data_IF_157010598740
#
_entry.id   IF_157010598740
#
_cell.length_a   1.000
_cell.length_b   1.000
_cell.length_c   1.000
_cell.angle_alpha   90.00
_cell.angle_beta   90.00
_cell.angle_gamma   90.00
#
_symmetry.space_group_name_H-M   'P 1'
#
loop_
_entity.id
_entity.type
_entity.pdbx_description
1 polymer ?
#
# COMPACT_ATOMS: atom_id res chain seq x y z
N UNK A 1 16.16 15.20 -10.12
CA UNK A 1 14.65 14.73 -10.88
C UNK A 1 13.05 13.68 -10.47
N UNK A 2 12.06 14.34 -10.48
CA UNK A 2 10.88 13.59 -10.40
C UNK A 2 10.51 12.56 -11.24
N UNK A 3 10.14 11.69 -10.41
CA UNK A 3 9.52 10.10 -10.37
C UNK A 3 8.10 9.83 -10.09
N UNK A 4 7.07 9.27 -10.64
CA UNK A 4 5.54 8.68 -10.07
C UNK A 4 6.27 7.11 -9.48
N UNK A 5 5.77 7.18 -9.02
CA UNK A 5 5.81 5.53 -8.35
C UNK A 5 4.57 4.69 -8.21
N UNK A 6 3.55 3.90 -8.59
CA UNK A 6 2.53 3.11 -8.58
C UNK A 6 2.42 1.86 -8.01
N UNK A 7 1.68 1.66 -7.32
CA UNK A 7 1.48 1.01 -6.12
C UNK A 7 0.31 -0.14 -6.52
N UNK A 8 1.01 -1.30 -7.10
CA UNK A 8 -0.06 -2.50 -7.60
C UNK A 8 -0.09 -3.64 -6.80
N UNK A 9 0.52 -4.04 -5.54
CA UNK A 9 0.54 -5.09 -4.71
C UNK A 9 -0.67 -4.75 -3.58
N UNK A 10 -1.01 -5.64 -3.57
CA UNK A 10 -2.40 -5.04 -2.40
C UNK A 10 -1.68 -5.67 -0.78
N UNK A 11 -0.46 -6.51 -0.59
CA UNK A 11 -0.07 -7.44 0.04
C UNK A 11 1.38 -6.94 0.59
N UNK A 12 1.70 -7.91 1.85
CA UNK A 12 3.19 -7.54 2.43
C UNK A 12 4.22 -8.74 1.56
N UNK A 13 5.13 -8.48 1.67
CA UNK A 13 6.16 -9.81 0.79
C UNK A 13 7.28 -10.13 2.29
N UNK A 14 6.78 -10.88 2.49
CA UNK A 14 7.36 -12.18 3.77
C UNK A 14 9.65 -12.11 3.29
N UNK A 15 10.23 -11.68 4.11
CA UNK A 15 11.86 -11.77 3.85
C UNK A 15 12.28 -13.13 4.16
N UNK A 16 12.93 -13.88 3.93
CA UNK A 16 13.53 -14.78 4.21
C UNK A 16 13.93 -15.26 5.54
N UNK A 17 13.66 -16.42 6.13
CA UNK A 17 13.26 -16.44 7.73
C UNK A 17 15.18 -16.54 7.80
N UNK A 18 16.25 -17.52 6.69
CA UNK A 18 17.41 -17.61 6.84
C UNK A 18 18.42 -16.14 7.10
N UNK A 19 17.79 -15.00 6.89
CA UNK A 19 18.24 -13.92 6.51
C UNK A 19 18.34 -13.07 8.10
N UNK A 20 17.43 -13.53 9.08
CA UNK A 20 16.56 -12.50 10.07
C UNK A 20 15.97 -13.66 10.85
N UNK A 21 15.93 -13.44 12.78
CA UNK A 21 15.32 -13.80 13.27
C UNK A 21 13.98 -13.54 13.73
N UNK A 22 12.98 -14.09 13.29
CA UNK A 22 11.31 -13.94 13.48
C UNK A 22 10.77 -13.69 11.62
N UNK A 23 9.63 -13.57 12.20
CA UNK A 23 8.57 -13.35 10.77
C UNK A 23 8.57 -11.82 10.45
N UNK A 24 9.36 -11.37 9.30
CA UNK A 24 9.12 -9.88 9.20
C UNK A 24 8.59 -9.86 7.40
N UNK A 25 7.46 -8.86 7.08
CA UNK A 25 7.31 -8.57 5.98
C UNK A 25 7.71 -7.19 5.54
N UNK A 26 7.76 -7.24 4.28
CA UNK A 26 8.22 -5.78 3.50
C UNK A 26 6.55 -5.09 3.13
N UNK A 27 6.43 -3.88 3.35
CA UNK A 27 4.88 -3.32 3.07
C UNK A 27 5.51 -2.99 1.30
N UNK A 28 4.21 -3.48 0.88
CA UNK A 28 4.08 -3.57 -0.94
C UNK A 28 2.93 -2.81 -1.33
N UNK A 29 1.59 -2.52 0.05
CA UNK A 29 0.60 -1.64 -0.09
C UNK A 29 0.52 -0.08 -0.23
N UNK A 30 1.61 0.20 0.31
CA UNK A 30 1.88 1.71 0.23
C UNK A 30 1.36 2.09 1.35
N UNK A 31 0.69 1.59 2.24
CA UNK A 31 -0.12 2.59 2.97
C UNK A 31 -0.05 2.11 4.74
N UNK A 32 1.33 1.62 5.04
CA UNK A 32 1.77 1.56 6.11
C UNK A 32 2.21 3.06 6.83
N UNK A 33 1.98 2.81 7.78
CA UNK A 33 2.93 4.04 8.81
C UNK A 33 4.02 3.66 9.88
N UNK A 34 4.46 2.50 9.72
CA UNK A 34 5.49 1.71 9.51
C UNK A 34 6.69 1.35 8.77
N UNK A 35 6.37 2.21 7.48
CA UNK A 35 7.20 1.95 6.36
C UNK A 35 8.93 1.90 6.79
N UNK A 36 9.93 0.45 5.98
CA UNK A 36 9.39 -0.33 5.36
C UNK A 36 8.69 -1.72 5.35
N UNK A 37 8.37 -1.60 6.53
CA UNK A 37 7.55 -3.09 7.35
C UNK A 37 6.32 -2.59 7.06
N UNK A 38 5.47 -3.91 6.95
CA UNK A 38 4.29 -4.08 7.08
C UNK A 38 3.52 -4.20 8.73
N UNK A 39 2.54 -2.82 9.25
CA UNK A 39 1.96 -3.01 10.11
C UNK A 39 0.47 -3.66 10.38
N UNK A 40 -0.12 -3.80 8.91
CA UNK A 40 -1.42 -4.58 8.93
C UNK A 40 -2.17 -3.38 7.79
N UNK A 41 -2.03 -2.69 7.64
CA UNK A 41 -2.76 -1.71 7.27
C UNK A 41 -2.93 -2.32 5.69
N UNK A 42 -2.30 -3.04 4.95
CA UNK A 42 -2.71 -3.68 4.15
C UNK A 42 -3.95 -4.60 4.04
N UNK A 43 -4.85 -4.83 5.23
CA UNK A 43 -5.81 -5.76 5.39
C UNK A 43 -7.25 -4.69 4.62
N UNK A 44 -6.90 -3.31 4.26
CA UNK A 44 -8.50 -2.27 3.87
C UNK A 44 -8.19 -2.41 2.49
N UNK A 45 -6.87 -3.31 1.87
CA UNK A 45 -6.95 -3.39 0.38
C UNK A 45 -7.62 -4.85 0.28
N UNK A 46 -7.85 -5.84 1.02
CA UNK A 46 -8.67 -7.07 1.11
C UNK A 46 -9.48 -6.93 0.27
N UNK A 47 -10.71 -6.34 -0.07
CA UNK A 47 -11.87 -5.84 -1.22
C UNK A 47 -11.89 -4.92 -2.14
N UNK A 48 -10.88 -4.54 -2.46
CA UNK A 48 -10.54 -4.09 -4.05
C UNK A 48 -10.61 -4.87 -5.08
N UNK A 49 -11.25 -4.37 -6.28
CA UNK A 49 -11.47 -4.95 -7.64
C UNK A 49 -10.46 -4.50 -8.10
N UNK A 50 -9.96 -5.91 -9.11
CA UNK A 50 -8.80 -6.13 -10.15
C UNK A 50 -9.11 -5.05 -11.43
N UNK A 51 -8.31 -3.89 -10.84
CA UNK A 51 -7.71 -2.97 -12.11
C UNK A 51 -8.61 -1.91 -11.76
N UNK A 52 -9.19 -1.38 -10.80
CA UNK A 52 -9.69 -0.38 -10.27
C UNK A 52 -8.54 0.57 -9.45
N UNK A 53 -9.02 1.52 -9.63
CA UNK A 53 -7.86 2.85 -9.32
C UNK A 53 -8.69 3.23 -8.06
N UNK A 54 -8.01 3.27 -6.81
CA UNK A 54 -8.66 3.73 -5.50
C UNK A 54 -7.39 5.02 -4.93
N UNK A 55 -8.50 5.88 -4.64
CA UNK A 55 -7.79 7.31 -3.83
C UNK A 55 -8.09 6.90 -2.59
N UNK A 56 -7.35 7.15 -1.20
CA UNK A 56 -7.64 7.07 -0.26
C UNK A 56 -7.21 8.29 -0.06
N UNK A 57 -8.07 8.98 1.01
CA UNK A 57 -8.39 10.35 1.66
C UNK A 57 -6.85 10.79 2.27
N UNK A 58 -6.50 11.96 2.19
CA UNK A 58 -5.12 12.06 2.96
C UNK A 58 -4.20 11.23 2.77
N UNK A 59 -4.48 9.97 2.31
CA UNK A 59 -3.23 8.98 1.92
C UNK A 59 -2.75 8.08 3.20
N UNK A 60 -4.45 7.95 3.85
CA UNK A 60 -4.71 7.43 4.95
C UNK A 60 -5.51 5.80 4.72
N UNK A 61 -5.41 5.07 5.58
CA UNK A 61 -5.80 3.53 5.59
C UNK A 61 -7.31 3.61 6.56
N UNK A 62 -7.36 4.36 7.50
CA UNK A 62 -8.56 4.84 8.61
C UNK A 62 -9.40 5.78 8.23
N UNK A 63 -9.20 6.69 6.89
CA UNK A 63 -9.81 7.39 6.25
C UNK A 63 -10.55 7.09 4.84
N UNK A 64 -11.97 7.76 4.06
CA UNK A 64 -13.00 6.67 3.85
C UNK A 64 -11.56 6.90 2.01
N UNK A 65 -11.83 5.48 1.27
CA UNK A 65 -11.05 5.53 -0.20
C UNK A 65 -12.49 5.10 -1.21
N UNK A 66 -12.38 6.20 -2.47
CA UNK A 66 -13.36 5.89 -3.43
C UNK A 66 -12.43 5.90 -4.85
N UNK A 67 -13.29 5.07 -5.60
CA UNK A 67 -12.28 4.35 -6.79
C UNK A 67 -12.53 5.32 -7.90
N UNK A 68 -11.25 5.86 -8.73
CA UNK A 68 -11.27 7.08 -9.78
C UNK A 68 -10.48 7.08 -10.91
N UNK A 69 -11.15 7.31 -11.83
CA UNK A 69 -10.68 7.03 -13.35
C UNK A 69 -9.33 7.27 -13.25
N UNK A 70 -9.27 8.52 -13.33
CA UNK A 70 -7.52 8.62 -13.03
C UNK A 70 -6.92 9.78 -11.56
N UNK A 71 -5.84 9.41 -11.57
CA UNK A 71 -5.07 10.33 -10.03
C UNK A 71 -4.56 11.83 -10.53
N UNK A 72 -5.68 12.47 -10.09
CA UNK A 72 -5.62 13.84 -10.19
C UNK A 72 -4.68 14.22 -9.37
N UNK A 73 -3.75 15.39 -9.30
CA UNK A 73 -2.85 16.22 -8.03
C UNK A 73 -3.09 17.71 -8.13
N UNK A 74 -3.27 17.99 -7.10
CA UNK A 74 -2.94 19.24 -7.19
C UNK A 74 -1.63 19.97 -7.43
N UNK A 75 -1.74 21.55 -7.89
CA UNK A 75 -0.44 21.87 -8.57
C UNK A 75 0.31 22.82 -7.80
#
# INVERSE_FOLDING_TARGET
MAREVTHDATGPTPIDPDDHDGDIYVCSCGLSDDEPFCDGSHAVTADEEDGVTYKYENDDDEEPRHAVDSLEYDE
#
